data_IF_239761675715
#
_entry.id   IF_239761675715
#
_cell.length_a   1.000
_cell.length_b   1.000
_cell.length_c   1.000
_cell.angle_alpha   90.00
_cell.angle_beta   90.00
_cell.angle_gamma   90.00
#
_symmetry.space_group_name_H-M   'P 1'
#
loop_
_entity.id
_entity.type
_entity.pdbx_description
1 polymer ?
#
# COMPACT_ATOMS: atom_id res chain seq x y z
N UNK A 1 -12.08 -8.78 -1.12
CA UNK A 1 -10.99 -8.56 -1.79
C UNK A 1 -11.95 -8.05 -2.71
N UNK A 2 -10.93 -7.13 -3.50
CA UNK A 2 -11.26 -5.67 -4.28
C UNK A 2 -10.22 -6.53 -5.28
N UNK A 3 -9.60 -6.97 -5.34
CA UNK A 3 -8.72 -6.95 -7.09
C UNK A 3 -7.50 -8.64 -6.55
N UNK A 4 -6.80 -8.35 -7.95
CA UNK A 4 -5.49 -9.65 -7.83
C UNK A 4 -4.35 -9.23 -8.39
N UNK A 5 -3.60 -10.25 -7.67
CA UNK A 5 -2.31 -9.58 -8.35
C UNK A 5 -2.09 -10.25 -10.02
N UNK A 6 -1.69 -9.29 -10.84
CA UNK A 6 -1.27 -9.72 -12.25
C UNK A 6 0.13 -10.07 -12.10
N UNK A 7 0.93 -9.49 -11.78
CA UNK A 7 2.33 -9.94 -11.38
C UNK A 7 3.07 -8.96 -10.77
N UNK A 8 4.45 -9.53 -10.41
CA UNK A 8 4.97 -9.85 -9.01
C UNK A 8 6.47 -9.17 -9.80
N UNK A 9 7.27 -7.94 -8.91
CA UNK A 9 8.47 -7.97 -8.73
C UNK A 9 9.19 -7.19 -8.01
N UNK A 10 10.56 -7.25 -7.88
CA UNK A 10 11.43 -6.94 -6.32
C UNK A 10 10.74 -5.03 -5.99
N UNK A 11 10.29 -4.33 -7.43
CA UNK A 11 10.50 -3.16 -7.46
C UNK A 11 8.38 -2.62 -7.69
N UNK A 12 7.71 -3.50 -7.92
CA UNK A 12 6.29 -3.26 -8.62
C UNK A 12 5.61 -4.53 -8.57
N UNK A 13 4.44 -4.03 -7.63
CA UNK A 13 3.14 -5.04 -7.76
C UNK A 13 2.46 -4.95 -8.66
N UNK A 14 1.83 -5.54 -9.95
CA UNK A 14 0.72 -5.00 -11.16
C UNK A 14 -0.69 -5.58 -10.36
N UNK A 15 -1.76 -5.26 -9.97
CA UNK A 15 -2.41 -5.57 -9.83
C UNK A 15 -3.58 -5.43 -11.15
N UNK A 16 -4.84 -6.23 -10.47
CA UNK A 16 -6.06 -6.21 -11.44
C UNK A 16 -7.25 -5.82 -10.57
N UNK A 17 -8.39 -4.77 -11.14
CA UNK A 17 -9.37 -4.35 -10.51
C UNK A 17 -10.72 -4.64 -11.50
N UNK A 18 -11.85 -5.29 -10.94
CA UNK A 18 -12.86 -4.76 -12.27
C UNK A 18 -13.64 -3.70 -11.85
N UNK A 19 -14.43 -3.22 -13.03
CA UNK A 19 -15.35 -1.62 -12.97
C UNK A 19 -15.85 -2.25 -11.92
N UNK A 20 -16.70 -2.60 -11.27
CA UNK A 20 -17.25 -2.42 -10.24
C UNK A 20 -16.76 -2.12 -8.56
N UNK A 21 -15.49 -3.13 -8.23
CA UNK A 21 -15.23 -3.05 -7.47
C UNK A 21 -14.24 -1.74 -7.64
N UNK A 22 -13.95 -1.09 -8.63
CA UNK A 22 -12.99 0.05 -8.28
C UNK A 22 -14.14 1.48 -7.73
N UNK A 23 -14.81 1.19 -8.66
CA UNK A 23 -16.04 2.25 -8.82
C UNK A 23 -16.98 2.49 -6.74
N UNK A 24 -16.80 1.35 -7.10
CA UNK A 24 -17.15 0.95 -5.10
C UNK A 24 -15.93 1.57 -4.06
N UNK A 25 -15.10 1.45 -4.49
CA UNK A 25 -13.89 1.81 -3.44
C UNK A 25 -13.09 3.12 -3.95
N UNK A 26 -13.66 3.97 -5.08
CA UNK A 26 -12.73 5.07 -5.30
C UNK A 26 -12.05 5.87 -4.63
N UNK A 27 -12.72 6.08 -3.73
CA UNK A 27 -11.69 7.18 -2.86
C UNK A 27 -11.01 6.63 -1.66
N UNK A 28 -10.26 5.51 -1.79
CA UNK A 28 -9.56 4.78 -1.41
C UNK A 28 -8.99 4.23 -2.08
N UNK A 29 -8.90 4.29 -3.44
CA UNK A 29 -8.20 3.98 -4.62
C UNK A 29 -7.26 5.00 -5.47
N UNK A 30 -6.79 5.81 -4.54
CA UNK A 30 -6.09 6.88 -5.08
C UNK A 30 -4.30 6.83 -4.85
N UNK A 31 -3.46 7.18 -6.07
CA UNK A 31 -1.87 6.97 -6.43
C UNK A 31 -1.53 7.89 -4.08
N UNK A 32 -0.85 6.92 -3.59
CA UNK A 32 -0.16 7.71 -2.69
C UNK A 32 -1.00 6.70 -1.14
N UNK A 33 -2.64 6.00 -1.77
CA UNK A 33 -2.83 5.19 -0.54
C UNK A 33 -2.54 3.72 -0.98
N UNK A 34 -2.79 3.14 0.47
CA UNK A 34 -2.04 1.74 0.22
C UNK A 34 -3.22 0.17 0.29
N UNK A 35 -2.50 -0.69 -0.42
CA UNK A 35 -2.74 -1.53 -0.75
C UNK A 35 -2.49 -2.82 0.35
N UNK A 36 -3.15 -3.66 0.47
CA UNK A 36 -2.69 -4.55 1.59
C UNK A 36 -3.06 -6.44 0.71
N UNK A 37 -1.94 -7.16 0.66
CA UNK A 37 -1.89 -7.91 -0.93
C UNK A 37 -1.70 -9.07 0.60
N UNK A 38 -2.28 -10.27 0.13
CA UNK A 38 -2.02 -11.70 0.96
C UNK A 38 -0.77 -12.56 0.27
N UNK A 39 0.20 -12.71 1.55
CA UNK A 39 1.08 -13.38 0.80
C UNK A 39 1.15 -15.00 1.41
N UNK A 40 0.00 -15.31 2.25
CA UNK A 40 -0.25 -16.69 2.75
C UNK A 40 0.09 -16.64 4.53
N UNK A 41 -0.14 -17.28 4.94
CA UNK A 41 0.24 -17.47 6.45
C UNK A 41 -0.14 -16.00 7.35
N UNK A 42 -1.06 -15.58 7.51
CA UNK A 42 -1.21 -14.65 8.17
C UNK A 42 -0.28 -13.62 7.99
N UNK A 43 0.40 -13.41 6.92
CA UNK A 43 1.53 -12.44 6.10
C UNK A 43 0.37 -11.44 5.08
N UNK A 44 0.93 -10.57 5.08
CA UNK A 44 0.35 -9.20 4.07
C UNK A 44 1.31 -8.51 3.42
N UNK A 45 1.46 -8.35 2.29
CA UNK A 45 2.48 -7.67 2.00
C UNK A 45 1.87 -5.82 2.20
N UNK A 46 2.61 -5.03 2.18
CA UNK A 46 1.65 -3.88 1.74
C UNK A 46 2.75 -2.67 0.92
N UNK A 47 2.02 -2.12 -0.19
CA UNK A 47 2.04 -1.60 -0.82
C UNK A 47 1.54 -0.51 -1.27
N UNK A 48 2.40 0.64 -1.71
CA UNK A 48 1.61 2.23 -1.82
C UNK A 48 1.33 1.96 -3.26
N UNK A 49 -0.14 2.64 -3.57
CA UNK A 49 0.03 2.41 -4.87
C UNK A 49 0.27 3.56 -5.82
N UNK A 50 1.11 3.58 -7.04
CA UNK A 50 2.18 4.82 -7.68
C UNK A 50 1.41 5.06 -8.77
N UNK A 51 0.52 4.15 -9.50
CA UNK A 51 -0.13 4.39 -10.79
C UNK A 51 -1.35 3.88 -10.78
N UNK A 52 -2.27 4.15 -11.62
CA UNK A 52 -3.62 3.61 -12.43
C UNK A 52 -3.87 3.98 -13.33
N UNK A 53 -4.54 2.51 -14.14
CA UNK A 53 -4.88 2.97 -15.60
C UNK A 53 -5.94 2.33 -16.08
N UNK A 54 -6.86 2.68 -16.73
CA UNK A 54 -8.62 2.08 -16.85
C UNK A 54 -7.95 1.52 -18.33
N UNK A 55 -8.08 0.10 -18.62
CA UNK A 55 -8.15 -0.52 -19.94
C UNK A 55 -9.51 -1.36 -20.16
N UNK A 56 -10.04 -1.66 -21.47
CA UNK A 56 -11.11 -1.78 -21.88
C UNK A 56 -11.06 -3.23 -22.40
N UNK A 57 -11.54 -4.28 -22.05
CA UNK A 57 -11.44 -5.62 -22.53
C UNK A 57 -12.40 -5.85 -23.61
N UNK A 58 -12.49 -7.21 -24.39
CA UNK A 58 -12.93 -7.64 -25.24
C UNK A 58 -14.68 -7.28 -25.20
N UNK A 59 -15.10 -7.40 -24.45
CA UNK A 59 -16.54 -7.12 -23.28
C UNK A 59 -16.80 -5.61 -23.67
N UNK A 60 -16.14 -4.92 -23.72
CA UNK A 60 -16.37 -3.42 -23.86
C UNK A 60 -16.22 -2.53 -22.37
N UNK A 61 -15.89 -3.92 -21.13
CA UNK A 61 -15.70 -3.54 -19.53
C UNK A 61 -14.34 -2.78 -19.68
N UNK A 62 -14.57 -1.56 -18.63
CA UNK A 62 -13.53 -1.58 -18.00
C UNK A 62 -12.84 -2.11 -17.27
N UNK A 63 -11.76 -2.54 -17.02
CA UNK A 63 -10.47 -2.96 -16.13
C UNK A 63 -9.38 -2.09 -15.71
N UNK A 64 -9.15 -1.83 -14.38
CA UNK A 64 -8.57 -1.08 -13.76
C UNK A 64 -7.38 -1.80 -13.38
N UNK A 65 -6.09 -1.21 -13.90
CA UNK A 65 -4.79 -2.01 -13.63
C UNK A 65 -3.83 -0.77 -12.83
N UNK A 66 -3.46 -1.44 -11.35
CA UNK A 66 -2.65 -0.50 -10.40
C UNK A 66 -1.65 -1.34 -10.38
N UNK A 67 0.04 -0.14 -10.18
CA UNK A 67 1.07 -0.29 -9.94
C UNK A 67 1.56 -0.04 -8.66
N UNK A 68 1.67 -0.68 -7.92
CA UNK A 68 2.52 0.12 -6.59
C UNK A 68 3.14 -0.89 -6.29
N UNK A 69 4.34 -0.26 -5.10
CA UNK A 69 5.49 -0.23 -4.90
C UNK A 69 5.29 -1.14 -3.44
N UNK A 70 5.80 -2.14 -3.20
CA UNK A 70 6.18 -2.90 -2.07
C UNK A 70 6.99 -1.61 -0.94
N UNK A 71 6.34 -1.71 0.12
CA UNK A 71 7.22 -1.05 1.05
C UNK A 71 7.63 -2.05 2.82
N UNK A 72 6.70 -3.13 3.13
CA UNK A 72 6.77 -3.79 3.91
C UNK A 72 5.89 -4.93 4.01
N UNK A 73 5.77 -5.49 5.31
CA UNK A 73 5.16 -6.91 5.36
C UNK A 73 4.32 -6.66 6.91
N UNK A 74 2.97 -6.83 7.27
CA UNK A 74 2.73 -7.21 8.19
C UNK A 74 2.26 -8.16 8.56
N UNK A 75 2.56 -8.55 10.11
CA UNK A 75 2.17 -10.17 10.57
C UNK A 75 1.44 -9.72 12.01
N UNK A 76 0.91 -11.08 12.60
CA UNK A 76 0.76 -10.77 13.92
C UNK A 76 1.64 -10.19 15.24
N UNK A 77 2.85 -10.13 14.55
CA UNK A 77 3.81 -9.10 14.85
C UNK A 77 4.32 -7.62 15.32
N UNK A 78 3.74 -7.42 13.83
CA UNK A 78 3.55 -5.60 13.48
C UNK A 78 3.82 -6.06 11.95
N UNK A 79 4.61 -4.62 11.74
CA UNK A 79 5.20 -4.17 10.54
C UNK A 79 6.51 -4.43 10.84
N UNK A 80 6.42 -4.54 9.33
CA UNK A 80 8.39 -5.00 9.23
C UNK A 80 8.53 -4.54 7.67
N UNK A 81 9.43 -3.23 7.34
CA UNK A 81 9.85 -2.51 6.52
C UNK A 81 10.81 -3.03 5.24
N UNK A 82 10.67 -3.20 4.16
CA UNK A 82 10.95 -3.81 3.27
C UNK A 82 10.25 -5.22 2.88
N UNK A 83 10.64 -6.11 1.48
CA UNK A 83 9.67 -6.78 1.11
C UNK A 83 10.72 -8.14 0.67
N UNK A 84 11.04 -9.48 1.53
CA UNK A 84 11.70 -9.99 0.99
C UNK A 84 10.75 -11.38 0.47
N UNK A 85 8.98 -11.23 0.61
CA UNK A 85 8.40 -12.17 0.14
C UNK A 85 7.66 -11.34 -0.85
N UNK A 86 7.11 -11.85 -2.05
CA UNK A 86 6.65 -11.20 -2.56
C UNK A 86 5.26 -11.95 -3.11
N UNK A 87 3.97 -11.29 -3.16
CA UNK A 87 2.63 -11.88 -3.67
C UNK A 87 2.90 -12.88 -5.23
N UNK A 88 2.50 -14.38 -5.34
CA UNK A 88 1.97 -14.50 -6.70
C UNK A 88 0.88 -13.90 -6.99
N UNK A 89 0.42 -14.45 -8.54
CA UNK A 89 0.06 -14.09 -9.25
C UNK A 89 -1.52 -14.04 -8.95
N UNK A 90 -2.89 -13.70 -8.91
CA UNK A 90 -3.93 -14.50 -8.48
C UNK A 90 -3.98 -14.28 -7.19
N UNK A 91 -2.95 -13.85 -6.42
CA UNK A 91 -3.53 -13.67 -5.13
C UNK A 91 -4.34 -12.79 -4.53
N UNK A 92 -5.22 -12.59 -3.46
CA UNK A 92 -6.37 -11.54 -3.38
C UNK A 92 -5.33 -9.58 -2.99
N UNK A 93 -5.89 -9.22 -3.04
CA UNK A 93 -5.45 -7.49 -2.91
C UNK A 93 -6.71 -6.93 -2.49
N UNK A 94 -6.44 -6.01 -1.04
CA UNK A 94 -7.56 -5.06 -0.35
C UNK A 94 -7.00 -3.92 -0.58
N UNK A 95 -7.72 -2.72 0.33
CA UNK A 95 -7.35 -1.59 0.90
C UNK A 95 -6.71 -2.01 1.84
N UNK A 96 -5.44 -1.43 2.35
CA UNK A 96 -5.49 -1.36 3.83
C UNK A 96 -6.45 -0.62 5.10
N UNK A 97 -6.51 -1.20 6.00
CA UNK A 97 -7.99 -0.27 6.77
C UNK A 97 -6.38 0.45 7.84
N UNK A 98 -7.63 1.28 8.01
CA UNK A 98 -7.25 1.80 9.31
C UNK A 98 -6.06 1.09 10.54
N UNK A 99 -6.70 0.08 11.06
CA UNK A 99 -6.20 -0.55 11.70
C UNK A 99 -4.62 -1.19 11.34
N UNK A 100 -4.47 -1.28 9.89
CA UNK A 100 -3.01 -2.05 9.27
C UNK A 100 -2.55 -0.43 9.19
N UNK A 101 -2.83 0.59 8.86
CA UNK A 101 -2.33 2.08 9.16
C UNK A 101 -1.87 2.68 10.30
N UNK A 102 -2.23 2.45 11.31
CA UNK A 102 -2.07 2.14 12.60
C UNK A 102 -1.08 2.00 12.74
N UNK A 103 -0.61 0.24 12.82
CA UNK A 103 0.59 -0.50 13.00
C UNK A 103 1.10 0.16 12.45
N UNK A 104 1.74 0.16 11.13
CA UNK A 104 2.38 0.91 9.91
C UNK A 104 3.17 2.05 11.40
N UNK A 105 2.40 3.07 11.15
CA UNK A 105 2.90 4.13 11.85
C UNK A 105 3.21 3.97 13.12
N UNK A 106 2.97 3.09 13.74
CA UNK A 106 3.32 2.66 15.38
C UNK A 106 4.51 2.31 15.62
N UNK A 107 4.78 1.51 14.43
CA UNK A 107 6.08 0.56 13.94
C UNK A 107 7.24 1.56 13.64
N UNK A 108 6.70 2.73 13.11
CA UNK A 108 7.40 3.77 12.22
C UNK A 108 8.82 4.41 12.98
N UNK A 109 8.31 4.71 14.78
CA UNK A 109 9.35 5.23 15.40
C UNK A 109 10.37 3.95 15.15
N UNK A 110 10.47 2.81 15.45
CA UNK A 110 11.37 1.78 15.10
C UNK A 110 12.20 1.63 14.06
N UNK A 111 11.56 2.11 12.90
CA UNK A 111 12.28 2.35 11.62
C UNK A 111 12.63 3.53 10.76
N UNK A 112 13.31 3.75 10.18
CA UNK A 112 13.70 4.55 9.37
C UNK A 112 12.83 4.69 8.38
N UNK A 113 11.64 6.03 7.93
CA UNK A 113 10.45 5.51 7.63
C UNK A 113 10.09 6.65 6.40
N UNK A 114 10.27 6.91 5.21
CA UNK A 114 10.10 8.03 4.92
C UNK A 114 8.72 8.87 4.67
N UNK A 115 9.18 10.50 4.92
CA UNK A 115 7.89 10.93 5.70
C UNK A 115 7.20 10.74 4.58
N UNK A 116 7.37 10.86 3.21
CA UNK A 116 6.45 11.08 2.46
C UNK A 116 5.59 9.77 2.25
N UNK A 117 5.59 9.07 3.18
CA UNK A 117 4.91 7.88 2.61
C UNK A 117 3.77 7.84 4.11
N UNK A 118 3.79 9.02 5.23
CA UNK A 118 3.38 9.54 6.18
C UNK A 118 2.28 10.77 6.31
N UNK A 119 2.83 11.64 5.12
CA UNK A 119 1.91 12.41 5.06
C UNK A 119 0.87 12.70 4.05
N UNK A 120 0.56 11.34 3.83
CA UNK A 120 -0.74 10.97 2.90
C UNK A 120 -1.71 11.03 3.69
N UNK A 121 -1.26 11.04 4.92
CA UNK A 121 -2.68 10.12 6.46
C UNK A 121 -2.12 11.01 7.28
N UNK A 122 -2.77 11.89 7.16
CA UNK A 122 -2.49 13.08 7.95
C UNK A 122 -3.28 12.94 9.26
N UNK A 123 -4.20 12.12 9.44
CA UNK A 123 -4.97 11.33 10.96
C UNK A 123 -3.43 10.94 11.63
N UNK A 124 -2.68 9.89 10.88
CA UNK A 124 -1.59 9.48 11.61
C UNK A 124 -0.56 10.08 12.07
N UNK A 125 -0.18 11.20 11.31
CA UNK A 125 1.34 11.79 11.80
C UNK A 125 1.12 12.17 12.81
N UNK A 126 -0.17 12.76 13.40
CA UNK A 126 0.34 12.84 14.88
C UNK A 126 0.88 12.46 16.11
N UNK A 127 0.80 10.57 15.29
CA UNK A 127 1.17 9.77 15.94
C UNK A 127 3.11 9.59 16.04
N UNK A 128 3.33 10.79 15.13
CA UNK A 128 5.25 10.34 15.13
C UNK A 128 5.49 11.11 15.95
N UNK A 129 6.71 11.13 16.99
CA UNK A 129 7.19 11.27 17.93
C UNK A 129 8.09 11.98 17.69
N UNK A 130 8.42 12.67 18.45
CA UNK A 130 9.77 13.80 18.46
C UNK A 130 9.89 15.19 17.42
N UNK A 131 10.18 15.78 17.60
CA UNK A 131 10.13 16.71 16.23
C UNK A 131 11.22 16.77 15.92
N UNK A 132 12.05 16.55 16.67
CA UNK A 132 13.28 15.75 16.29
C UNK A 132 13.69 15.47 14.63
N UNK A 133 12.46 14.49 14.89
CA UNK A 133 12.50 13.06 13.72
C UNK A 133 11.36 14.27 12.46
N UNK A 134 10.57 15.03 13.05
CA UNK A 134 10.09 16.10 11.76
C UNK A 134 11.12 16.79 11.31
N UNK A 135 11.80 17.74 12.11
CA UNK A 135 12.87 18.34 11.65
C UNK A 135 13.38 17.69 10.70
N UNK A 136 14.28 16.47 11.22
CA UNK A 136 15.13 15.58 10.25
C UNK A 136 14.89 15.55 8.40
N UNK A 137 13.50 14.56 8.40
CA UNK A 137 12.89 14.48 7.72
C UNK A 137 12.29 15.68 6.69
N UNK A 138 12.17 16.77 7.45
CA UNK A 138 11.56 17.50 6.93
C UNK A 138 12.77 18.62 6.08
N UNK A 139 13.79 18.82 6.62
CA UNK A 139 15.03 19.39 6.17
C UNK A 139 15.30 18.55 4.63
N UNK A 140 15.66 17.09 5.14
CA UNK A 140 15.64 15.87 4.02
C UNK A 140 14.38 16.00 2.47
N UNK A 141 13.47 16.57 2.50
CA UNK A 141 12.61 16.41 1.49
C UNK A 141 12.27 18.09 1.21
N UNK A 142 12.81 19.04 1.74
CA UNK A 142 12.84 20.39 1.22
C UNK A 142 13.28 20.64 -0.28
#
# INVERSE_FOLDING_TARGET
MIGKVLESSALEITTRMEFDDFEKNKDNLKIGKYLQISIGNHESLIASIKGIKAIADNDNKEKYIMTAEPIGIIDDNGFAPGSTLLPSPTEPVDIAGQDVLDKIFQDNKKYSFPLGHLVQNREVKLNIDGNTFFTRLYNFYK
#
